data_IF_889497879283
#
_entry.id   IF_889497879283
#
_cell.length_a   1.000
_cell.length_b   1.000
_cell.length_c   1.000
_cell.angle_alpha   90.00
_cell.angle_beta   90.00
_cell.angle_gamma   90.00
#
_symmetry.space_group_name_H-M   'P 1'
#
loop_
_entity.id
_entity.type
_entity.pdbx_description
1 polymer ?
#
# COMPACT_ATOMS: atom_id res chain seq x y z
N UNK A 1 4.93 1.10 -31.40
CA UNK A 1 3.94 1.47 -31.79
C UNK A 1 3.23 3.22 -31.89
N UNK A 2 2.80 4.02 -32.58
CA UNK A 2 2.44 5.33 -32.30
C UNK A 2 1.25 5.22 -31.53
N UNK A 3 1.54 6.68 -31.22
CA UNK A 3 0.14 7.49 -31.63
C UNK A 3 0.38 8.86 -30.94
N UNK A 4 1.51 9.92 -31.16
CA UNK A 4 0.07 11.31 -31.60
C UNK A 4 -0.02 12.07 -30.10
N UNK A 5 0.70 13.42 -30.16
CA UNK A 5 0.14 14.52 -30.68
C UNK A 5 1.18 15.76 -30.27
N UNK A 6 1.68 16.20 -31.29
CA UNK A 6 2.24 17.03 -31.67
C UNK A 6 1.67 18.60 -31.60
N UNK A 7 1.74 19.35 -30.53
CA UNK A 7 1.10 20.71 -30.43
C UNK A 7 1.58 21.42 -29.46
N UNK A 8 1.95 22.64 -29.29
CA UNK A 8 1.46 23.84 -28.88
C UNK A 8 2.65 24.95 -29.06
N UNK A 9 2.29 25.60 -30.25
CA UNK A 9 2.50 27.18 -30.47
C UNK A 9 1.74 28.44 -29.73
N UNK A 10 2.59 29.10 -29.12
CA UNK A 10 2.00 30.25 -28.42
C UNK A 10 0.65 29.89 -27.90
N UNK A 11 0.21 30.42 -26.78
CA UNK A 11 -0.65 31.26 -25.94
C UNK A 11 -0.34 31.10 -24.16
N UNK A 12 -0.34 32.51 -23.69
CA UNK A 12 0.25 32.59 -22.36
C UNK A 12 -1.30 32.26 -21.56
N UNK A 13 -1.16 31.86 -20.56
CA UNK A 13 -2.59 32.30 -19.06
C UNK A 13 -3.69 31.17 -19.59
N UNK A 14 -3.81 31.03 -18.11
CA UNK A 14 -4.99 30.34 -17.46
C UNK A 14 -5.87 29.38 -17.79
N UNK A 15 -5.04 27.67 -17.84
CA UNK A 15 -5.43 26.84 -17.28
C UNK A 15 -4.20 25.46 -17.23
N UNK A 16 -3.97 25.20 -15.75
CA UNK A 16 -3.42 23.85 -15.87
C UNK A 16 -4.18 22.68 -16.29
N UNK A 17 -3.28 22.34 -17.37
CA UNK A 17 -4.25 21.40 -18.06
C UNK A 17 -3.77 19.32 -16.64
N UNK A 18 -4.80 19.14 -16.36
CA UNK A 18 -4.69 17.89 -15.80
C UNK A 18 -3.84 16.85 -16.40
N UNK A 19 -2.65 17.26 -16.99
CA UNK A 19 -1.96 16.22 -17.69
C UNK A 19 -0.98 15.57 -17.49
N UNK A 20 -0.62 16.23 -15.61
CA UNK A 20 0.04 15.68 -14.77
C UNK A 20 -0.41 14.57 -14.16
N UNK A 21 -1.54 13.85 -14.20
CA UNK A 21 -2.21 13.26 -12.89
C UNK A 21 -2.34 11.57 -13.20
N UNK A 22 -2.06 11.45 -14.84
CA UNK A 22 -1.94 10.03 -15.27
C UNK A 22 -0.59 9.51 -14.45
N UNK A 23 0.29 9.71 -14.71
CA UNK A 23 1.49 9.19 -14.58
C UNK A 23 1.96 8.89 -13.13
N UNK A 24 1.40 9.69 -12.50
CA UNK A 24 1.39 9.73 -10.85
C UNK A 24 0.51 8.72 -10.04
N UNK A 25 -0.67 8.55 -10.71
CA UNK A 25 -1.53 7.76 -9.57
C UNK A 25 -1.22 6.29 -9.71
N UNK A 26 -0.78 6.00 -11.16
CA UNK A 26 -0.19 4.56 -10.94
C UNK A 26 1.15 4.00 -10.41
N UNK A 27 2.32 5.37 -10.62
CA UNK A 27 3.68 5.60 -9.82
C UNK A 27 3.37 5.60 -8.42
N UNK A 28 2.01 6.47 -7.96
CA UNK A 28 1.83 5.94 -6.49
C UNK A 28 1.30 4.80 -5.79
N UNK A 29 0.66 4.14 -6.73
CA UNK A 29 -0.27 2.61 -6.35
C UNK A 29 0.99 1.72 -6.48
N UNK A 30 2.25 1.89 -7.55
CA UNK A 30 3.09 0.86 -7.47
C UNK A 30 4.23 1.26 -6.21
N UNK A 31 4.26 2.51 -6.29
CA UNK A 31 5.33 2.78 -4.63
C UNK A 31 4.81 2.14 -3.75
N UNK A 32 3.48 2.26 -3.49
CA UNK A 32 2.46 1.82 -2.36
C UNK A 32 3.15 0.16 -2.21
N UNK A 33 2.20 -0.52 -3.33
CA UNK A 33 2.87 -1.95 -3.66
C UNK A 33 4.53 -2.16 -3.09
N UNK A 34 5.29 -1.57 -3.51
CA UNK A 34 6.40 -1.52 -3.03
C UNK A 34 7.08 -2.00 -2.04
N UNK A 35 6.44 -1.09 -1.02
CA UNK A 35 6.95 -1.59 0.91
C UNK A 35 5.99 -3.01 1.12
N UNK A 36 5.17 -3.56 0.29
CA UNK A 36 4.36 -4.74 0.54
C UNK A 36 4.81 -5.87 -0.27
N UNK A 37 5.52 -5.85 -1.42
CA UNK A 37 6.07 -7.23 -1.94
C UNK A 37 7.59 -6.99 -1.91
N UNK A 38 7.72 -6.10 -0.90
CA UNK A 38 9.81 -6.39 -0.72
C UNK A 38 8.65 -7.48 0.75
N UNK A 39 8.61 -7.14 1.37
CA UNK A 39 7.97 -8.06 2.74
C UNK A 39 7.14 -9.95 1.82
N UNK A 40 8.18 -10.52 1.34
CA UNK A 40 7.52 -11.89 0.91
C UNK A 40 6.47 -12.43 2.06
N UNK A 41 5.52 -12.65 1.23
CA UNK A 41 4.28 -13.44 2.18
C UNK A 41 3.23 -12.65 2.91
N UNK A 42 4.03 -11.62 3.13
CA UNK A 42 2.74 -10.27 3.73
C UNK A 42 1.24 -10.24 2.87
N UNK A 43 1.46 -9.93 1.91
CA UNK A 43 0.03 -10.32 1.07
C UNK A 43 -0.86 -11.10 1.61
N UNK A 44 -0.27 -12.67 1.56
CA UNK A 44 -0.60 -13.87 1.63
C UNK A 44 -1.16 -13.90 3.31
N UNK A 45 -0.42 -13.59 3.81
CA UNK A 45 -0.46 -13.01 5.56
C UNK A 45 -1.94 -12.63 5.39
N UNK A 46 -1.70 -10.98 5.22
CA UNK A 46 -3.18 -10.09 5.11
C UNK A 46 -4.06 -10.68 4.30
N UNK A 47 -4.58 -11.49 3.45
CA UNK A 47 -5.71 -12.24 3.00
C UNK A 47 -6.04 -13.22 3.42
N UNK A 48 -5.26 -14.20 4.30
CA UNK A 48 -5.16 -15.37 4.73
C UNK A 48 -5.94 -14.59 6.33
N UNK A 49 -5.79 -13.81 7.18
CA UNK A 49 -6.44 -13.26 8.29
C UNK A 49 -7.19 -13.04 7.81
N UNK A 50 -7.48 -11.94 6.81
CA UNK A 50 -9.53 -11.74 6.38
C UNK A 50 -10.06 -13.01 6.15
N UNK A 51 -10.01 -14.04 5.41
CA UNK A 51 -10.72 -14.76 5.21
C UNK A 51 -10.96 -15.83 6.41
N UNK A 52 -9.13 -16.32 7.17
CA UNK A 52 -9.84 -16.92 8.55
C UNK A 52 -10.55 -15.84 9.70
N UNK A 53 -10.59 -14.49 9.66
CA UNK A 53 -10.52 -13.61 10.46
C UNK A 53 -9.64 -13.88 11.96
N UNK A 54 -8.84 -14.23 11.75
CA UNK A 54 -7.58 -14.17 12.17
C UNK A 54 -6.14 -13.86 12.07
N UNK A 55 -5.73 -12.33 13.05
CA UNK A 55 -4.94 -11.65 12.17
C UNK A 55 -3.70 -12.64 12.70
N UNK A 56 -2.74 -13.30 11.39
CA UNK A 56 -1.68 -13.34 11.98
C UNK A 56 -0.46 -13.58 10.98
N UNK A 57 0.29 -11.93 11.12
CA UNK A 57 1.15 -11.15 10.36
C UNK A 57 2.65 -11.99 10.86
N UNK A 58 3.59 -12.14 10.13
CA UNK A 58 5.07 -12.40 10.53
C UNK A 58 5.90 -10.73 10.58
N UNK A 59 6.93 -11.02 11.22
CA UNK A 59 7.42 -9.34 11.56
C UNK A 59 7.81 -8.72 10.81
N UNK A 60 8.25 -9.50 9.42
CA UNK A 60 8.63 -8.80 8.58
C UNK A 60 7.51 -8.41 7.75
N UNK A 61 6.20 -8.71 7.52
CA UNK A 61 4.95 -7.88 7.32
C UNK A 61 4.69 -6.95 7.75
N UNK A 62 4.81 -7.24 9.50
CA UNK A 62 4.70 -6.30 9.82
C UNK A 62 5.33 -4.92 10.03
N UNK A 63 6.76 -5.03 9.48
CA UNK A 63 7.52 -3.70 9.09
C UNK A 63 6.95 -2.71 7.90
N UNK A 64 6.20 -3.92 7.24
CA UNK A 64 6.00 -3.26 6.34
C UNK A 64 4.40 -2.95 6.09
N UNK A 65 3.60 -3.42 6.48
CA UNK A 65 2.95 -2.58 7.76
C UNK A 65 2.69 -1.08 7.97
N UNK A 66 3.61 -1.18 8.79
CA UNK A 66 3.92 0.29 9.55
C UNK A 66 4.43 1.30 8.53
N UNK A 67 5.34 0.90 7.73
CA UNK A 67 5.69 1.70 6.17
C UNK A 67 4.83 2.08 5.34
N UNK A 68 3.35 1.36 5.53
CA UNK A 68 2.29 1.92 4.55
C UNK A 68 1.74 2.49 5.03
N UNK A 69 1.12 4.08 4.48
CA UNK A 69 0.25 4.95 4.87
C UNK A 69 -0.94 3.93 4.77
N UNK A 70 -2.34 5.13 5.49
CA UNK A 70 -3.66 4.42 4.92
C UNK A 70 -4.04 5.20 3.96
N UNK A 71 -3.55 6.14 2.95
CA UNK A 71 -3.90 6.01 2.03
C UNK A 71 -3.67 4.96 0.70
N UNK A 72 -2.16 4.75 0.95
CA UNK A 72 -1.89 3.41 0.40
C UNK A 72 -2.35 2.42 0.79
N UNK A 73 -2.54 1.87 2.18
CA UNK A 73 -3.54 0.91 2.22
C UNK A 73 -5.27 0.12 1.46
N UNK A 74 -5.84 1.68 1.64
CA UNK A 74 -6.96 1.15 0.58
C UNK A 74 -7.14 1.81 -0.77
N UNK A 75 -5.61 1.91 -1.22
CA UNK A 75 -5.72 1.38 -2.90
C UNK A 75 -5.42 0.56 -3.22
N UNK A 76 -4.46 -0.08 -2.29
CA UNK A 76 -3.56 -1.89 -2.48
C UNK A 76 -5.04 -2.82 -1.96
N UNK A 77 -5.57 -2.96 -0.77
CA UNK A 77 -6.74 -3.48 -0.53
C UNK A 77 -7.97 -2.82 -0.12
N UNK A 78 -8.54 -2.50 -1.31
CA UNK A 78 -9.81 -1.91 -1.34
C UNK A 78 -11.00 -2.67 -0.79
N UNK A 79 -11.12 -3.98 -0.51
CA UNK A 79 -12.25 -4.71 -0.41
C UNK A 79 -12.04 -5.20 0.94
N UNK A 80 -10.85 -5.14 2.15
CA UNK A 80 -10.41 -5.50 3.48
C UNK A 80 -11.17 -3.88 3.92
N UNK A 81 -11.61 -3.44 3.84
CA UNK A 81 -12.40 -2.06 4.48
C UNK A 81 -11.19 -0.81 5.21
N UNK A 82 -11.84 -0.05 5.29
CA UNK A 82 -11.33 1.45 5.80
C UNK A 82 -10.20 1.44 7.16
N UNK A 83 -11.33 0.24 8.15
CA UNK A 83 -10.60 0.01 9.43
C UNK A 83 -9.65 -1.21 9.14
N UNK A 84 -9.38 -1.77 8.30
CA UNK A 84 -8.32 -2.75 8.46
C UNK A 84 -7.21 -2.60 8.68
N UNK A 85 -6.47 -1.48 7.90
CA UNK A 85 -5.20 -0.83 8.30
C UNK A 85 -4.47 -0.57 9.70
N UNK A 86 -5.49 0.53 10.60
CA UNK A 86 -5.21 0.44 12.15
C UNK A 86 -5.33 -0.58 12.61
N UNK A 87 -5.91 -1.93 12.52
CA UNK A 87 -6.24 -3.27 12.79
C UNK A 87 -4.69 -3.77 12.97
N UNK A 88 -4.41 -3.81 11.68
CA UNK A 88 -2.95 -4.59 11.43
C UNK A 88 -1.83 -3.92 12.27
N UNK A 89 -2.18 -2.61 12.34
CA UNK A 89 -0.83 -2.01 12.90
C UNK A 89 -0.92 -1.96 14.16
N UNK A 90 -2.14 -2.52 14.93
CA UNK A 90 -2.35 -2.61 16.31
C UNK A 90 -2.09 -3.75 16.49
N UNK A 91 -2.06 -4.66 15.64
CA UNK A 91 -1.63 -5.79 15.93
C UNK A 91 -0.04 -6.51 15.70
N UNK A 92 0.64 -5.35 15.17
CA UNK A 92 1.86 -5.29 15.13
C UNK A 92 2.71 -4.84 15.97
N UNK A 93 2.12 -3.47 16.06
CA UNK A 93 2.76 -2.79 17.49
C UNK A 93 2.52 -3.81 19.04
N UNK A 94 1.79 -4.42 19.15
CA UNK A 94 0.96 -5.98 20.24
C UNK A 94 2.42 -6.90 20.15
N UNK A 95 2.10 -7.28 19.10
CA UNK A 95 3.66 -8.37 18.29
C UNK A 95 5.05 -7.76 19.06
N UNK A 96 5.20 -6.54 18.59
CA UNK A 96 6.68 -6.14 18.94
C UNK A 96 7.01 -6.18 20.40
N UNK A 97 5.76 -5.86 21.55
CA UNK A 97 5.74 -5.72 22.66
C UNK A 97 5.78 -6.95 23.27
N UNK A 98 5.32 -8.10 22.20
CA UNK A 98 5.21 -9.44 23.10
C UNK A 98 6.48 -9.95 22.45
N UNK A 99 7.74 -9.86 23.55
CA UNK A 99 9.18 -11.04 23.49
C UNK A 99 8.53 -12.03 23.01
N UNK A 100 9.30 -13.22 22.31
CA UNK A 100 9.10 -13.94 21.26
C UNK A 100 9.12 -15.30 22.55
N UNK A 101 8.30 -16.54 21.99
CA UNK A 101 7.82 -17.31 23.16
C UNK A 101 8.97 -17.75 23.36
N UNK A 102 10.15 -18.38 24.29
CA UNK A 102 11.29 -18.75 24.74
C UNK A 102 11.19 -20.14 24.13
N UNK A 103 12.07 -20.28 23.12
CA UNK A 103 12.36 -21.34 22.68
C UNK A 103 12.78 -22.67 23.84
N UNK A 104 12.15 -23.31 23.73
CA UNK A 104 12.07 -24.73 24.91
C UNK A 104 13.60 -25.35 24.95
#
# INVERSE_FOLDING_TARGET
MMMVVLACAASPSLARPVAEESKTVVDDIEKCWAAVIGASGCIQDVFSSFFTGRIHLSAQCCAAIEGISDNCFTKIFPFLGVGYNPLLKGFCVAQSGAAPPPAA
#
